data_IF_755931781750
#
_entry.id   IF_755931781750
#
_cell.length_a   1.000
_cell.length_b   1.000
_cell.length_c   1.000
_cell.angle_alpha   90.00
_cell.angle_beta   90.00
_cell.angle_gamma   90.00
#
_symmetry.space_group_name_H-M   'P 1'
#
loop_
_entity.id
_entity.type
_entity.pdbx_description
1 polymer ?
#
# COMPACT_ATOMS: atom_id res chain seq x y z
N UNK A 1 -37.07 -28.61 -12.11
CA UNK A 1 -36.72 -27.95 -10.64
C UNK A 1 -34.80 -28.65 -9.87
N UNK A 2 -34.71 -29.39 -9.88
CA UNK A 2 -33.60 -30.13 -9.16
C UNK A 2 -32.56 -29.58 -9.58
N UNK A 3 -32.53 -30.01 -10.98
CA UNK A 3 -31.01 -29.32 -12.27
C UNK A 3 -31.01 -27.61 -12.37
N UNK A 4 -32.01 -27.11 -12.23
CA UNK A 4 -32.15 -25.53 -12.80
C UNK A 4 -31.33 -25.70 -10.98
N UNK A 5 -31.49 -25.42 -9.69
CA UNK A 5 -31.22 -25.13 -8.36
C UNK A 5 -29.62 -25.93 -8.87
N UNK A 6 -29.58 -26.88 -9.09
CA UNK A 6 -27.56 -27.30 -9.29
C UNK A 6 -26.79 -26.44 -10.18
N UNK A 7 -27.79 -25.95 -11.73
CA UNK A 7 -27.50 -24.97 -12.32
C UNK A 7 -26.75 -23.39 -11.90
N UNK A 8 -27.63 -22.95 -10.61
CA UNK A 8 -27.61 -21.62 -10.36
C UNK A 8 -26.52 -21.81 -9.22
N UNK A 9 -27.06 -23.30 -8.26
CA UNK A 9 -25.17 -22.93 -7.38
C UNK A 9 -24.12 -23.39 -8.49
N UNK A 10 -23.82 -23.58 -9.35
CA UNK A 10 -22.31 -23.70 -9.54
C UNK A 10 -22.06 -22.71 -10.46
N UNK A 11 -22.83 -21.65 -10.61
CA UNK A 11 -22.60 -20.59 -11.14
C UNK A 11 -22.62 -19.31 -10.13
N UNK A 12 -23.12 -19.37 -9.00
CA UNK A 12 -22.65 -18.83 -8.00
C UNK A 12 -21.43 -19.56 -7.27
N UNK A 13 -21.22 -20.45 -6.88
CA UNK A 13 -19.76 -20.80 -7.14
C UNK A 13 -18.07 -20.72 -7.53
N UNK A 14 -18.74 -20.68 -8.89
CA UNK A 14 -17.74 -19.88 -9.86
C UNK A 14 -17.85 -18.58 -9.76
N UNK A 15 -18.89 -17.80 -10.05
CA UNK A 15 -18.79 -16.52 -9.58
C UNK A 15 -18.11 -16.26 -8.74
N UNK A 16 -18.16 -16.89 -7.25
CA UNK A 16 -17.61 -16.27 -6.01
C UNK A 16 -16.20 -16.59 -6.10
N UNK A 17 -15.88 -18.15 -7.23
CA UNK A 17 -14.47 -18.43 -7.04
C UNK A 17 -13.34 -17.52 -7.74
N UNK A 18 -14.36 -17.32 -8.67
CA UNK A 18 -13.34 -16.15 -9.59
C UNK A 18 -13.12 -14.94 -9.42
N UNK A 19 -14.30 -14.10 -8.35
CA UNK A 19 -13.97 -13.18 -7.59
C UNK A 19 -13.07 -13.04 -6.22
N UNK A 20 -12.99 -14.01 -5.79
CA UNK A 20 -11.35 -14.05 -4.77
C UNK A 20 -10.71 -14.53 -5.22
N UNK A 21 -10.25 -15.42 -6.34
CA UNK A 21 -8.86 -15.53 -7.36
C UNK A 21 -8.76 -14.77 -8.29
N UNK A 22 -9.71 -13.76 -8.63
CA UNK A 22 -8.75 -12.71 -9.98
C UNK A 22 -8.22 -12.09 -9.22
N UNK A 23 -8.08 -11.10 -8.01
CA UNK A 23 -6.73 -10.41 -7.65
C UNK A 23 -5.80 -10.87 -7.37
N UNK A 24 -5.16 -12.14 -7.32
CA UNK A 24 -4.16 -13.24 -7.70
C UNK A 24 -3.67 -12.81 -8.71
N UNK A 25 -3.98 -12.83 -9.63
CA UNK A 25 -4.05 -12.82 -11.40
C UNK A 25 -3.86 -11.62 -12.04
N UNK A 26 -4.33 -10.08 -11.80
CA UNK A 26 -4.60 -8.98 -12.22
C UNK A 26 -3.88 -8.04 -11.42
N UNK A 27 -2.94 -7.36 -12.63
CA UNK A 27 -1.96 -6.56 -11.76
C UNK A 27 -2.72 -5.34 -11.95
N UNK A 28 -2.63 -4.48 -11.08
CA UNK A 28 -2.82 -3.10 -10.84
C UNK A 28 -2.00 -2.27 -10.78
N UNK A 29 -2.18 -1.19 -11.95
CA UNK A 29 -1.14 -0.65 -11.72
C UNK A 29 -1.74 1.15 -11.01
N UNK A 30 -0.77 1.35 -10.10
CA UNK A 30 -1.49 2.95 -9.83
C UNK A 30 -0.76 3.80 -10.29
N UNK A 31 -0.83 5.21 -10.44
CA UNK A 31 -0.11 6.86 -11.02
C UNK A 31 -0.17 7.97 -10.00
N UNK A 32 -0.09 8.14 -9.14
CA UNK A 32 -0.48 9.08 -8.04
C UNK A 32 0.88 9.89 -8.33
N UNK A 33 0.84 11.15 -8.12
CA UNK A 33 2.08 12.18 -8.35
C UNK A 33 1.43 13.00 -7.01
N UNK A 34 3.57 13.58 -6.82
CA UNK A 34 3.38 14.45 -5.34
C UNK A 34 2.46 15.40 -5.05
N UNK A 35 2.15 16.12 -6.08
CA UNK A 35 1.53 17.22 -6.42
C UNK A 35 -0.14 17.42 -5.65
N UNK A 36 -0.77 15.37 -5.89
CA UNK A 36 -1.83 15.17 -5.66
C UNK A 36 -1.71 14.92 -4.23
N UNK A 37 -0.59 15.15 -2.92
CA UNK A 37 -0.54 15.13 -1.88
C UNK A 37 -0.47 17.07 -1.57
N UNK A 38 0.11 17.44 -2.30
CA UNK A 38 -0.07 18.66 -2.06
C UNK A 38 -1.20 19.27 -2.12
N UNK A 39 -1.68 19.14 -3.09
CA UNK A 39 -3.27 20.05 -3.62
C UNK A 39 -4.21 19.32 -2.10
N UNK A 40 -4.42 18.19 -1.37
CA UNK A 40 -5.09 18.03 -0.59
C UNK A 40 -5.25 17.96 0.62
N UNK A 41 -3.53 18.82 0.62
CA UNK A 41 -3.81 20.29 2.03
C UNK A 41 -4.25 21.08 1.79
N UNK A 42 -4.16 21.96 0.39
CA UNK A 42 -4.81 23.38 0.23
C UNK A 42 -5.86 23.30 0.14
N UNK A 43 -6.85 22.27 0.59
CA UNK A 43 -8.21 22.33 0.97
C UNK A 43 -8.57 23.68 1.40
N UNK A 44 -9.60 24.44 -0.07
CA UNK A 44 -10.12 25.45 -0.30
C UNK A 44 -9.59 26.64 0.81
N UNK A 45 -8.30 26.97 0.74
CA UNK A 45 -7.85 28.81 0.79
C UNK A 45 -7.47 28.85 -0.79
N UNK A 46 -7.51 30.31 -0.85
CA UNK A 46 -6.90 30.79 -2.32
C UNK A 46 -6.10 31.38 -1.92
N UNK A 47 -5.14 30.81 -1.55
CA UNK A 47 -3.38 31.81 -1.14
C UNK A 47 -2.48 30.46 -1.71
N UNK A 48 -1.25 30.46 -2.77
CA UNK A 48 -0.61 29.44 -3.19
C UNK A 48 0.39 29.34 -2.07
N UNK A 49 0.52 28.78 -0.70
CA UNK A 49 1.64 28.55 0.40
C UNK A 49 2.10 27.45 -0.17
N UNK A 50 3.43 27.86 -0.76
CA UNK A 50 4.37 27.31 -1.01
C UNK A 50 4.34 25.95 -0.46
N UNK A 51 3.79 24.96 -0.10
CA UNK A 51 3.74 23.57 0.82
C UNK A 51 4.97 22.94 -0.32
N UNK A 52 5.79 23.05 0.49
CA UNK A 52 7.12 22.20 -0.08
C UNK A 52 7.12 20.56 0.69
N UNK A 53 6.87 19.66 -0.41
CA UNK A 53 6.96 18.35 -0.18
C UNK A 53 8.73 18.35 0.47
N UNK A 54 8.94 17.91 1.60
CA UNK A 54 10.60 16.78 1.63
C UNK A 54 10.79 15.76 2.16
N UNK A 55 11.31 15.36 1.07
CA UNK A 55 11.71 13.87 1.78
C UNK A 55 13.17 13.53 2.71
N UNK A 56 11.99 13.05 3.79
CA UNK A 56 12.94 12.61 5.04
C UNK A 56 13.94 11.30 4.87
N UNK A 57 13.39 10.14 4.48
CA UNK A 57 14.48 9.22 4.00
C UNK A 57 13.90 8.19 2.62
N UNK A 58 14.74 7.40 2.89
CA UNK A 58 14.35 6.54 1.10
C UNK A 58 14.75 5.14 1.61
N UNK A 59 14.56 4.18 1.22
CA UNK A 59 14.71 2.60 1.40
C UNK A 59 13.96 1.86 -0.23
N UNK A 60 14.62 0.89 -0.58
CA UNK A 60 14.56 -0.08 -1.64
C UNK A 60 13.96 -1.32 -1.04
N UNK A 61 12.86 -2.20 -1.25
CA UNK A 61 11.88 -2.65 -1.14
C UNK A 61 12.81 -4.35 -1.55
N UNK A 62 12.55 -5.10 -0.22
CA UNK A 62 12.52 -6.68 -0.52
C UNK A 62 11.52 -7.42 -0.40
N UNK A 63 11.96 -8.43 -0.89
CA UNK A 63 10.35 -9.36 -1.05
C UNK A 63 11.10 -10.50 0.27
N UNK A 64 9.64 -10.91 0.89
CA UNK A 64 9.81 -12.08 1.95
C UNK A 64 8.83 -13.19 1.63
N UNK A 65 9.19 -13.94 2.56
CA UNK A 65 8.44 -15.15 2.62
C UNK A 65 8.14 -16.03 0.76
N UNK A 66 8.97 -15.44 0.12
CA UNK A 66 8.93 -16.11 -1.61
C UNK A 66 8.08 -15.31 -2.39
N UNK A 67 7.66 -14.26 -1.95
CA UNK A 67 7.22 -13.21 -2.49
C UNK A 67 8.27 -12.17 -3.37
N UNK A 68 8.16 -11.65 -4.61
CA UNK A 68 8.90 -10.22 -5.13
C UNK A 68 8.53 -9.22 -4.66
N UNK A 69 9.37 -8.62 -4.49
CA UNK A 69 8.73 -6.80 -4.00
C UNK A 69 10.14 -5.94 -4.45
N UNK A 70 9.82 -5.12 -4.92
CA UNK A 70 11.06 -4.04 -5.73
C UNK A 70 10.38 -2.69 -5.91
N UNK A 71 11.71 -1.94 -6.38
CA UNK A 71 11.33 -0.50 -5.78
C UNK A 71 11.61 0.19 -4.67
N UNK A 72 10.87 1.72 -4.85
CA UNK A 72 11.75 2.44 -4.21
C UNK A 72 10.47 3.00 -3.07
N UNK A 73 10.53 2.74 -1.48
CA UNK A 73 9.77 3.76 -0.76
C UNK A 73 10.46 4.57 0.18
N UNK A 74 9.83 6.11 -0.02
CA UNK A 74 9.97 7.29 0.69
C UNK A 74 9.31 7.69 1.92
N UNK A 75 9.81 8.35 2.76
CA UNK A 75 8.89 8.96 3.96
C UNK A 75 9.00 10.16 3.44
N UNK A 76 8.03 10.98 3.42
CA UNK A 76 7.95 12.33 2.86
C UNK A 76 7.26 12.99 3.84
N UNK A 77 7.12 14.37 4.59
CA UNK A 77 6.62 15.68 5.07
C UNK A 77 6.40 16.46 4.02
N UNK A 78 4.92 16.91 4.13
CA UNK A 78 4.58 18.26 3.45
C UNK A 78 3.62 18.34 4.80
N UNK A 79 3.71 19.96 4.99
CA UNK A 79 3.42 20.86 5.91
C UNK A 79 3.56 19.81 7.38
N UNK A 80 2.69 19.74 8.11
CA UNK A 80 2.24 18.82 9.21
C UNK A 80 2.02 17.39 9.17
N UNK A 81 2.00 17.30 7.72
CA UNK A 81 1.99 15.49 7.31
C UNK A 81 2.76 14.70 7.10
N UNK A 82 2.90 13.44 7.45
CA UNK A 82 3.39 12.52 6.74
C UNK A 82 3.04 11.49 5.70
N UNK A 83 3.60 11.29 5.01
CA UNK A 83 3.42 10.25 3.84
C UNK A 83 4.52 9.04 3.60
N UNK A 84 4.17 7.95 3.02
CA UNK A 84 4.68 7.17 2.36
C UNK A 84 4.23 6.99 1.09
N UNK A 85 5.50 7.47 0.53
CA UNK A 85 5.20 7.39 -1.19
C UNK A 85 6.15 5.92 -1.57
N UNK A 86 5.50 5.12 -2.73
CA UNK A 86 6.02 4.55 -3.15
C UNK A 86 6.05 4.96 -4.85
N UNK A 87 7.53 4.79 -5.17
CA UNK A 87 8.23 5.43 -6.33
C UNK A 87 7.02 4.47 -7.80
N UNK A 88 7.42 5.10 -9.13
CA UNK A 88 7.15 4.66 -9.34
C UNK A 88 7.75 2.77 -10.35
N UNK A 89 8.91 2.65 -10.19
CA UNK A 89 9.65 1.16 -10.07
C UNK A 89 9.23 0.45 -8.92
N UNK A 90 7.72 0.80 -8.39
CA UNK A 90 7.34 -0.33 -7.39
C UNK A 90 6.47 -1.30 -7.90
N UNK A 91 7.27 -2.75 -7.90
CA UNK A 91 6.03 -3.75 -7.86
C UNK A 91 6.43 -4.44 -6.10
N UNK A 92 4.91 -5.34 -6.29
CA UNK A 92 5.09 -6.45 -5.17
C UNK A 92 3.79 -7.58 -5.72
N UNK A 93 4.31 -8.89 -5.55
CA UNK A 93 3.22 -10.30 -6.02
C UNK A 93 2.07 -9.14 -5.24
N UNK A 94 1.05 -9.79 -6.56
CA UNK A 94 -0.09 -9.83 -6.19
C UNK A 94 -0.61 -10.60 -5.17
N UNK A 95 -1.81 -10.56 -4.07
CA UNK A 95 -2.18 -10.56 -2.83
C UNK A 95 -3.63 -9.99 -2.32
N UNK A 96 -4.36 -11.27 -1.67
CA UNK A 96 -6.29 -11.22 -2.05
C UNK A 96 -6.47 -9.81 -0.55
N UNK A 97 -5.17 -9.99 0.12
CA UNK A 97 -5.53 -8.62 1.26
C UNK A 97 -4.43 -7.74 1.49
N UNK A 98 -3.83 -7.23 0.92
CA UNK A 98 -2.32 -6.44 0.83
C UNK A 98 -2.89 -5.14 1.59
N UNK A 99 -1.77 -4.74 2.67
CA UNK A 99 -1.85 -3.57 3.42
C UNK A 99 -0.31 -3.14 3.67
N UNK A 100 -0.71 -1.57 3.79
CA UNK A 100 0.85 -0.65 4.24
C UNK A 100 1.15 -0.48 5.58
N UNK A 101 1.94 -0.75 6.46
CA UNK A 101 2.39 -0.96 7.73
C UNK A 101 3.83 -0.12 7.90
N UNK A 102 3.89 0.16 9.10
CA UNK A 102 5.17 0.85 9.46
C UNK A 102 5.82 -0.28 10.34
N UNK A 103 7.01 -0.51 10.60
CA UNK A 103 7.81 -1.70 11.00
C UNK A 103 9.00 -0.73 11.33
N UNK A 104 10.07 -1.88 12.21
CA UNK A 104 11.35 -1.60 12.98
C UNK A 104 11.47 -2.75 13.65
N UNK A 105 12.73 -2.75 13.24
CA UNK A 105 14.04 -3.88 14.20
C UNK A 105 13.67 -5.31 12.96
N UNK A 106 13.06 -5.18 11.56
CA UNK A 106 12.90 -6.28 10.96
C UNK A 106 11.59 -6.56 11.40
N UNK A 107 10.59 -6.06 12.18
CA UNK A 107 8.95 -6.42 12.15
C UNK A 107 8.15 -5.25 12.25
N UNK A 108 7.31 -5.50 11.24
CA UNK A 108 6.41 -5.14 11.23
C UNK A 108 5.43 -4.72 12.58
N UNK A 109 4.66 -3.39 12.26
CA UNK A 109 3.93 -3.35 14.18
C UNK A 109 2.32 -3.38 13.61
N UNK A 110 1.39 -3.89 14.14
CA UNK A 110 0.02 -4.03 13.61
C UNK A 110 -0.88 -3.03 13.96
N UNK A 111 -0.08 -2.16 15.07
CA UNK A 111 -0.92 -0.93 15.49
C UNK A 111 -0.59 0.32 14.57
N UNK A 112 0.70 0.05 13.94
CA UNK A 112 1.49 1.19 12.60
C UNK A 112 0.77 0.81 10.98
N UNK A 113 -0.50 0.86 11.32
CA UNK A 113 -1.17 0.14 9.94
C UNK A 113 -1.86 1.28 9.57
N UNK A 114 -1.55 1.82 8.08
CA UNK A 114 -1.49 2.95 7.13
C UNK A 114 -2.78 2.59 6.72
N UNK A 115 -3.15 1.86 5.51
CA UNK A 115 -3.97 2.05 4.28
C UNK A 115 -3.77 0.54 3.60
N UNK A 116 -4.46 -0.15 3.12
CA UNK A 116 -4.75 -1.15 2.38
C UNK A 116 -3.89 -0.61 0.84
N UNK A 117 -3.13 -1.66 0.32
CA UNK A 117 -2.54 -1.33 -0.58
C UNK A 117 -2.88 -1.12 -2.06
N UNK A 118 -2.82 0.05 -2.52
CA UNK A 118 -4.21 0.31 -3.73
C UNK A 118 -3.67 -0.20 -5.16
N UNK A 119 -2.24 -0.43 -5.30
CA UNK A 119 -2.37 -1.39 -6.22
C UNK A 119 -0.98 -2.25 -6.14
N UNK A 120 -0.56 -3.36 -7.00
CA UNK A 120 0.90 -4.00 -6.84
C UNK A 120 1.78 -3.67 -7.87
N UNK A 121 1.57 -2.16 -8.16
CA UNK A 121 2.60 -1.77 -8.96
C UNK A 121 2.53 0.13 -9.09
N UNK A 122 3.87 0.42 -9.58
CA UNK A 122 3.36 1.51 -9.72
C UNK A 122 3.64 2.89 -8.52
N UNK A 123 3.20 4.19 -8.61
CA UNK A 123 3.55 5.59 -7.83
C UNK A 123 2.21 5.48 -7.07
N UNK A 124 2.09 5.31 -5.63
CA UNK A 124 0.89 5.48 -4.72
C UNK A 124 1.97 6.45 -3.21
N UNK A 125 0.57 7.15 -3.14
CA UNK A 125 1.13 7.71 -1.78
C UNK A 125 0.32 7.71 -0.69
N UNK A 126 0.56 7.53 0.67
CA UNK A 126 -0.34 6.99 1.90
C UNK A 126 -0.22 8.23 3.05
N UNK A 127 -1.16 8.50 3.46
CA UNK A 127 -1.11 9.26 4.61
C UNK A 127 -0.61 8.64 5.87
N UNK A 128 0.12 9.44 6.49
CA UNK A 128 0.42 8.41 7.80
C UNK A 128 -1.09 9.12 8.88
N UNK A 129 -1.36 8.25 9.68
CA UNK A 129 -2.19 8.82 10.89
C UNK A 129 -1.51 9.69 11.48
N UNK A 130 -1.91 10.70 12.00
CA UNK A 130 -1.85 11.42 13.14
C UNK A 130 -1.24 10.60 14.16
N UNK A 131 -2.28 9.92 15.07
CA UNK A 131 -2.04 8.99 16.12
C UNK A 131 -0.44 7.90 15.95
N UNK A 132 -0.17 7.53 14.81
CA UNK A 132 0.95 6.78 14.21
C UNK A 132 2.00 7.83 14.58
N UNK A 133 3.59 7.80 15.62
CA UNK A 133 4.64 8.52 16.22
C UNK A 133 5.70 7.79 15.40
N UNK A 134 5.67 9.09 14.03
CA UNK A 134 6.54 8.34 12.86
C UNK A 134 7.96 8.02 13.25
N UNK A 135 8.53 8.60 13.98
CA UNK A 135 9.92 8.46 14.72
C UNK A 135 10.09 7.25 15.34
N UNK A 136 9.40 6.31 15.95
CA UNK A 136 9.29 4.96 16.18
C UNK A 136 10.06 4.52 15.05
N UNK A 137 9.80 4.65 13.56
CA UNK A 137 9.62 3.23 12.72
C UNK A 137 10.97 3.81 11.50
N UNK A 138 11.59 2.98 11.05
CA UNK A 138 12.33 3.18 10.08
C UNK A 138 12.02 2.12 8.76
N UNK A 139 11.23 1.48 8.91
CA UNK A 139 10.63 0.10 8.16
C UNK A 139 9.34 0.62 7.70
N UNK A 140 9.33 0.34 6.17
CA UNK A 140 7.35 0.36 5.57
C UNK A 140 7.47 -1.20 5.02
N UNK A 141 6.46 -1.77 5.41
CA UNK A 141 5.69 -2.80 4.95
C UNK A 141 5.17 -3.55 3.95
N UNK A 142 4.89 -4.33 3.10
CA UNK A 142 3.62 -4.81 2.57
C UNK A 142 3.56 -6.29 2.84
N UNK A 143 2.44 -6.09 3.89
CA UNK A 143 1.81 -7.51 4.70
C UNK A 143 0.76 -8.11 4.33
N UNK A 144 0.49 -9.09 3.77
CA UNK A 144 -0.73 -9.85 3.89
C UNK A 144 -1.89 -10.44 4.83
N UNK A 145 -2.97 -9.48 5.31
CA UNK A 145 -3.57 -10.06 6.48
C UNK A 145 -4.33 -11.32 6.46
N UNK A 146 -4.66 -11.33 5.25
CA UNK A 146 -5.85 -12.69 5.13
C UNK A 146 -4.55 -14.18 5.76
N UNK A 147 -3.52 -13.94 4.85
CA UNK A 147 -2.48 -15.30 5.01
C UNK A 147 -1.44 -14.54 6.34
N UNK A 148 -1.54 -13.73 7.31
CA UNK A 148 -0.38 -13.63 8.00
C UNK A 148 1.05 -13.82 7.95
N UNK A 149 0.97 -13.31 6.16
CA UNK A 149 2.30 -13.02 5.77
C UNK A 149 3.25 -12.09 5.23
N UNK A 150 4.41 -11.48 5.14
CA UNK A 150 5.17 -10.71 4.57
C UNK A 150 5.29 -10.74 2.93
N UNK A 151 5.01 -10.41 2.16
CA UNK A 151 5.05 -9.89 1.10
C UNK A 151 6.56 -9.24 1.00
N UNK A 152 6.91 -7.84 1.28
CA UNK A 152 7.81 -7.40 1.35
C UNK A 152 7.93 -6.22 2.40
N UNK A 153 9.63 -5.68 2.12
CA UNK A 153 9.75 -4.49 3.38
C UNK A 153 10.93 -3.31 2.57
N UNK A 154 10.82 -2.31 3.25
CA UNK A 154 12.13 -1.42 2.69
C UNK A 154 12.32 -0.50 3.84
N UNK A 155 13.44 -0.42 3.97
CA UNK A 155 14.37 -0.10 5.58
C UNK A 155 14.89 1.59 4.96
N UNK A 156 13.85 2.51 5.52
CA UNK A 156 14.45 3.93 5.41
C UNK A 156 14.90 4.57 6.10
N UNK A 157 15.90 5.07 5.51
CA UNK A 157 17.48 5.70 5.94
C UNK A 157 17.94 7.04 5.70
#
# INVERSE_FOLDING_TARGET
MKKSIVAIVIIIVGGVGYWLISPLFIDKKVNESIEEIMMKQEGNKPQPSMVTSQEISSGTFAGLAGHNAEGTAKLIRTGDKYYIRFEDDFSVTNGPDLFVYLGKDGRYDPDARIESLKGNMGSQNYEIPGSIAVSNYNEVWVWCRAFSVAFGKAELN
#
